data_IF_315020680398
#
_entry.id   IF_315020680398
#
_cell.length_a   1.000
_cell.length_b   1.000
_cell.length_c   1.000
_cell.angle_alpha   90.00
_cell.angle_beta   90.00
_cell.angle_gamma   90.00
#
_symmetry.space_group_name_H-M   'P 1'
#
loop_
_entity.id
_entity.type
_entity.pdbx_description
1 polymer ?
#
# COMPACT_ATOMS: atom_id res chain seq x y z
N UNK A 1 23.88 15.26 -10.96
CA UNK A 1 24.45 14.80 -10.91
C UNK A 1 23.69 13.59 -11.20
N UNK A 2 23.35 13.06 -11.71
CA UNK A 2 23.56 12.59 -11.81
C UNK A 2 23.23 10.91 -11.46
N UNK A 3 22.97 11.16 -9.88
CA UNK A 3 22.67 10.63 -9.63
C UNK A 3 21.78 9.50 -10.02
N UNK A 4 21.66 9.72 -10.80
CA UNK A 4 20.72 8.71 -11.54
C UNK A 4 21.03 8.19 -12.31
N UNK A 5 22.31 8.18 -12.27
CA UNK A 5 22.91 7.64 -13.71
C UNK A 5 22.78 6.22 -12.90
N UNK A 6 22.96 6.02 -12.15
CA UNK A 6 22.28 4.81 -11.77
C UNK A 6 21.23 4.01 -12.13
N UNK A 7 20.91 3.49 -13.60
CA UNK A 7 19.83 3.32 -13.79
C UNK A 7 19.39 1.85 -12.75
N UNK A 8 18.74 1.56 -12.46
CA UNK A 8 18.15 0.31 -11.94
C UNK A 8 18.66 -0.74 -12.78
N UNK A 9 19.43 -2.17 -12.32
CA UNK A 9 19.73 -3.15 -13.58
C UNK A 9 18.02 -3.82 -13.53
N UNK A 10 17.84 -3.68 -14.96
CA UNK A 10 16.84 -4.42 -15.65
C UNK A 10 16.82 -5.71 -15.18
N UNK A 11 15.99 -5.81 -14.57
CA UNK A 11 15.44 -7.25 -14.46
C UNK A 11 15.02 -7.56 -15.77
N UNK A 12 15.48 -8.93 -16.18
CA UNK A 12 15.09 -9.29 -17.32
C UNK A 12 13.54 -9.50 -17.44
N UNK A 13 12.90 -8.90 -18.84
CA UNK A 13 11.68 -8.83 -18.61
C UNK A 13 10.83 -10.41 -18.36
N UNK A 14 9.54 -10.53 -17.14
CA UNK A 14 8.94 -11.26 -17.47
C UNK A 14 8.50 -12.08 -18.67
N UNK A 15 8.52 -13.49 -19.07
CA UNK A 15 8.28 -13.71 -20.83
C UNK A 15 6.46 -13.68 -20.21
N UNK A 16 5.85 -13.57 -19.46
CA UNK A 16 4.34 -13.41 -19.09
C UNK A 16 3.78 -12.01 -19.65
N UNK A 17 4.96 -11.08 -19.38
CA UNK A 17 4.67 -9.56 -19.14
C UNK A 17 5.40 -9.16 -20.65
N UNK A 18 4.98 -8.21 -21.65
CA UNK A 18 5.24 -7.37 -22.35
C UNK A 18 6.35 -6.81 -22.27
N UNK A 19 6.80 -6.71 -22.79
CA UNK A 19 7.95 -5.82 -22.21
C UNK A 19 7.75 -4.04 -22.68
N UNK A 20 6.71 -3.70 -23.60
CA UNK A 20 6.36 -2.48 -23.89
C UNK A 20 4.90 -2.33 -23.17
N UNK A 21 4.29 -2.86 -22.12
CA UNK A 21 3.60 -2.33 -21.19
C UNK A 21 4.37 -1.93 -20.30
N UNK A 22 4.02 -0.63 -19.98
CA UNK A 22 4.58 0.15 -18.56
C UNK A 22 3.42 -0.25 -17.44
N UNK A 23 4.12 -0.57 -16.40
CA UNK A 23 2.93 -0.70 -15.35
C UNK A 23 2.66 0.28 -14.63
N UNK A 24 1.21 0.29 -14.47
CA UNK A 24 0.89 1.82 -14.00
C UNK A 24 1.52 2.20 -13.19
N UNK A 25 1.90 3.58 -12.68
CA UNK A 25 2.76 4.50 -11.33
C UNK A 25 2.07 4.38 -10.87
N UNK A 26 2.54 4.08 -9.40
CA UNK A 26 1.35 4.17 -8.58
C UNK A 26 0.84 5.85 -8.05
N UNK A 27 0.08 6.00 -7.27
CA UNK A 27 -0.83 7.18 -7.64
C UNK A 27 0.36 8.74 -6.35
N UNK A 28 0.04 9.22 -6.47
CA UNK A 28 0.38 10.35 -5.66
C UNK A 28 -1.13 10.86 -4.99
N UNK A 29 -0.71 11.24 -3.47
CA UNK A 29 -1.94 11.02 -2.09
C UNK A 29 -2.70 11.95 -2.87
N UNK A 30 -2.79 13.09 -3.93
CA UNK A 30 -3.92 14.07 -4.28
C UNK A 30 -4.48 13.26 -5.83
N UNK A 31 -4.30 12.45 -6.30
CA UNK A 31 -4.69 11.14 -7.34
C UNK A 31 -5.29 10.49 -6.80
N UNK A 32 -4.64 9.60 -5.82
CA UNK A 32 -5.73 8.89 -4.92
C UNK A 32 -7.21 9.60 -4.54
N UNK A 33 -6.73 10.36 -3.72
CA UNK A 33 -8.24 10.86 -3.13
C UNK A 33 -8.70 11.51 -4.01
N UNK A 34 -8.61 11.84 -5.37
CA UNK A 34 -9.37 12.52 -6.09
C UNK A 34 -9.98 11.11 -6.74
N UNK A 35 -9.67 9.94 -6.71
CA UNK A 35 -10.15 8.87 -7.15
C UNK A 35 -11.02 8.32 -6.28
N UNK A 36 -11.14 8.26 -4.93
CA UNK A 36 -12.09 7.97 -3.90
C UNK A 36 -13.09 9.14 -4.32
N UNK A 37 -12.55 10.46 -4.30
CA UNK A 37 -13.66 11.26 -3.96
C UNK A 37 -14.73 11.09 -5.24
N UNK A 38 -14.61 10.66 -6.24
CA UNK A 38 -15.16 10.49 -7.18
C UNK A 38 -16.39 9.59 -7.52
N UNK A 39 -16.36 8.68 -6.64
CA UNK A 39 -17.45 7.85 -6.10
C UNK A 39 -17.80 7.97 -4.76
N UNK A 40 -17.13 8.63 -3.55
CA UNK A 40 -17.52 8.74 -2.37
C UNK A 40 -18.01 9.89 -2.74
N UNK A 41 -18.98 10.90 -2.65
CA UNK A 41 -18.85 12.28 -2.14
C UNK A 41 -18.98 12.29 -0.76
N UNK A 42 -19.41 11.72 -0.09
CA UNK A 42 -18.78 11.74 1.61
C UNK A 42 -17.96 11.64 2.35
N UNK A 43 -16.62 11.31 1.12
CA UNK A 43 -15.36 10.78 1.83
C UNK A 43 -14.75 12.29 2.98
N UNK A 44 -14.44 12.00 3.78
CA UNK A 44 -13.29 12.85 4.55
C UNK A 44 -12.09 12.70 3.90
N UNK A 45 -11.53 14.07 3.06
CA UNK A 45 -10.20 13.89 2.39
C UNK A 45 -9.06 14.09 2.79
N UNK A 46 -9.39 14.55 4.04
CA UNK A 46 -8.03 15.11 5.12
C UNK A 46 -7.56 13.66 5.72
N UNK A 47 -8.38 12.76 6.23
CA UNK A 47 -7.96 11.56 6.84
C UNK A 47 -7.78 10.50 5.79
N UNK A 48 -8.05 10.33 4.63
CA UNK A 48 -7.44 9.90 3.60
C UNK A 48 -6.13 10.33 3.29
N UNK A 49 -5.78 11.62 3.26
CA UNK A 49 -4.56 11.92 2.26
C UNK A 49 -3.40 11.97 3.80
N UNK A 50 -4.08 11.55 5.48
CA UNK A 50 -3.12 11.92 6.26
C UNK A 50 -2.80 10.20 6.15
N UNK A 51 -3.51 8.99 6.08
CA UNK A 51 -3.02 7.66 5.90
C UNK A 51 -2.14 7.51 4.65
N UNK A 52 -2.39 8.37 3.55
CA UNK A 52 -1.03 8.01 2.35
C UNK A 52 -0.03 8.58 3.07
N UNK A 53 0.02 9.91 4.00
CA UNK A 53 1.15 10.49 3.84
C UNK A 53 1.68 9.66 5.35
N UNK A 54 0.93 9.06 6.21
CA UNK A 54 1.63 8.82 7.10
C UNK A 54 2.53 6.93 6.81
N UNK A 55 1.64 6.24 5.95
CA UNK A 55 2.58 5.19 4.98
C UNK A 55 3.80 5.71 4.56
N UNK A 56 3.67 6.81 3.93
CA UNK A 56 5.17 7.05 3.18
C UNK A 56 5.97 7.77 4.21
N UNK A 57 6.26 8.14 5.06
CA UNK A 57 6.69 8.96 6.01
C UNK A 57 7.31 7.77 6.75
N UNK A 58 6.55 6.40 6.74
CA UNK A 58 7.20 5.27 8.44
C UNK A 58 7.45 4.38 7.43
N UNK A 59 7.39 4.04 6.21
CA UNK A 59 8.30 3.23 5.13
C UNK A 59 9.30 4.00 4.48
N UNK A 60 9.93 5.36 5.14
CA UNK A 60 10.74 6.35 4.42
C UNK A 60 11.56 5.95 3.31
N UNK A 61 13.02 5.98 3.32
CA UNK A 61 13.47 5.61 1.80
C UNK A 61 13.79 4.13 1.74
N UNK A 62 13.15 3.20 2.20
CA UNK A 62 13.23 1.79 1.98
C UNK A 62 12.56 1.44 0.33
N UNK A 63 13.41 0.90 -0.43
CA UNK A 63 13.23 0.54 -1.49
C UNK A 63 12.73 -0.90 -1.84
N UNK A 64 11.72 -1.40 -2.80
CA UNK A 64 11.82 -2.41 -2.79
C UNK A 64 13.00 -3.48 -4.45
N UNK A 65 12.61 -4.36 -4.28
CA UNK A 65 13.77 -5.17 -5.35
C UNK A 65 13.69 -4.63 -6.32
N UNK A 66 12.73 -3.93 -6.70
CA UNK A 66 12.78 -3.06 -8.24
C UNK A 66 13.40 -1.81 -8.28
N UNK A 67 13.63 -1.29 -6.90
CA UNK A 67 14.39 0.04 -6.89
C UNK A 67 13.37 1.03 -6.71
N UNK A 68 12.09 1.06 -6.79
CA UNK A 68 10.88 1.70 -6.22
C UNK A 68 10.73 2.04 -4.79
N UNK A 69 10.56 2.90 -4.63
CA UNK A 69 10.05 3.68 -3.32
C UNK A 69 9.31 2.34 -2.51
N UNK A 70 9.47 2.00 -1.17
CA UNK A 70 8.43 0.74 -0.66
C UNK A 70 7.05 1.02 -0.65
N UNK A 71 6.92 2.67 -0.37
CA UNK A 71 5.23 2.82 -0.33
C UNK A 71 4.42 3.12 -1.60
N UNK A 72 5.30 2.91 -2.72
CA UNK A 72 4.81 2.48 -4.36
C UNK A 72 3.80 1.46 -3.81
N UNK A 73 3.73 0.38 -3.30
CA UNK A 73 2.92 -0.79 -2.87
C UNK A 73 1.75 -0.93 -2.36
N UNK A 74 1.71 0.12 -0.78
CA UNK A 74 0.57 -0.21 -0.74
C UNK A 74 -0.54 1.38 -1.33
N UNK A 75 0.46 2.95 -2.05
CA UNK A 75 -0.11 2.93 -2.72
C UNK A 75 -0.97 2.33 -4.18
N UNK A 76 0.11 2.05 -4.80
CA UNK A 76 -0.53 1.18 -5.96
C UNK A 76 -2.05 0.19 -5.96
N UNK A 77 -1.74 -0.56 -4.42
CA UNK A 77 -2.84 -1.35 -4.00
C UNK A 77 -4.24 -0.67 -3.83
N UNK A 78 -4.06 0.77 -2.93
CA UNK A 78 -5.25 1.26 -3.00
C UNK A 78 -5.84 1.96 -4.12
N UNK A 79 -4.89 2.29 -4.84
CA UNK A 79 -5.40 2.61 -6.39
C UNK A 79 -6.49 1.75 -6.80
N UNK A 80 -5.98 0.39 -7.10
CA UNK A 80 -6.76 -0.96 -7.51
C UNK A 80 -8.18 -1.05 -6.65
N UNK A 81 -8.09 -0.71 -5.12
CA UNK A 81 -9.11 -0.98 -4.43
C UNK A 81 -10.06 0.19 -5.08
N UNK A 82 -9.80 1.48 -5.52
CA UNK A 82 -10.63 2.48 -5.51
C UNK A 82 -11.02 2.54 -6.92
N UNK A 83 -10.00 1.92 -7.47
CA UNK A 83 -10.87 1.14 -8.97
C UNK A 83 -12.08 0.41 -8.98
N UNK A 84 -12.02 -0.37 -8.05
CA UNK A 84 -13.37 -1.23 -7.46
C UNK A 84 -14.27 -0.77 -6.62
N UNK A 85 -13.80 0.73 -6.27
CA UNK A 85 -14.91 2.02 -5.64
C UNK A 85 -15.48 0.89 -4.21
N UNK A 86 -14.07 0.30 -3.70
CA UNK A 86 -14.25 0.01 -2.08
C UNK A 86 -14.35 1.36 -1.20
N UNK A 87 -14.80 1.21 -0.08
CA UNK A 87 -14.64 1.99 0.79
C UNK A 87 -13.43 2.73 1.20
N UNK A 88 -13.70 3.93 2.29
CA UNK A 88 -12.20 4.60 2.92
C UNK A 88 -11.60 3.98 3.46
N UNK A 89 -12.59 3.44 4.27
CA UNK A 89 -11.63 2.45 5.35
C UNK A 89 -11.15 1.69 5.01
N UNK A 90 -11.72 0.79 3.54
CA UNK A 90 -10.80 -0.33 3.33
C UNK A 90 -10.00 -0.03 2.16
N UNK A 91 -9.43 0.90 1.65
CA UNK A 91 -8.75 1.53 1.27
C UNK A 91 -7.25 2.33 2.17
N UNK A 92 -7.71 2.57 3.37
CA UNK A 92 -6.81 3.44 4.17
C UNK A 92 -6.33 1.95 5.33
N UNK A 93 -6.85 1.14 4.97
CA UNK A 93 -6.40 -0.25 5.66
C UNK A 93 -5.62 -0.81 4.81
N UNK A 94 -5.65 -0.97 3.31
CA UNK A 94 -4.78 -1.33 2.05
C UNK A 94 -2.77 -0.06 2.61
N UNK A 95 -3.47 1.02 2.70
CA UNK A 95 -2.46 1.66 2.65
C UNK A 95 -1.53 1.23 4.11
N UNK A 96 -2.22 1.02 5.16
CA UNK A 96 -1.66 1.26 6.51
C UNK A 96 -0.88 -0.35 7.02
N UNK A 97 -1.33 -1.19 5.92
CA UNK A 97 -1.50 -2.72 6.83
C UNK A 97 -0.10 -2.82 6.77
N UNK A 98 1.12 -2.49 5.39
CA UNK A 98 2.36 -2.98 5.97
C UNK A 98 2.74 -2.43 6.37
N UNK A 99 2.78 -1.03 7.29
CA UNK A 99 3.20 -0.07 8.27
C UNK A 99 3.55 -0.35 8.98
N UNK A 100 2.07 -1.47 9.69
CA UNK A 100 2.03 -2.21 11.21
C UNK A 100 3.28 -3.23 10.62
N UNK A 101 2.95 -3.84 9.60
CA UNK A 101 3.84 -5.43 9.26
C UNK A 101 5.47 -5.03 9.34
N UNK A 102 5.72 -4.15 8.77
CA UNK A 102 7.00 -4.06 8.04
C UNK A 102 7.99 -2.85 8.78
N UNK A 103 7.61 -2.02 10.01
CA UNK A 103 7.59 -0.91 10.70
C UNK A 103 7.25 -1.44 12.35
N UNK A 104 7.61 -0.40 13.19
CA UNK A 104 7.61 -0.71 14.81
C UNK A 104 6.57 0.34 14.81
N UNK A 105 5.39 0.57 13.72
CA UNK A 105 4.38 1.16 14.21
C UNK A 105 3.46 0.77 14.60
N UNK A 106 3.18 0.42 16.23
CA UNK A 106 2.23 -0.68 16.81
C UNK A 106 0.63 -0.13 16.50
N UNK A 107 -0.02 -1.27 16.44
CA UNK A 107 -1.27 -1.36 15.97
C UNK A 107 -2.38 -0.19 16.78
N UNK A 108 -1.72 0.01 18.00
CA UNK A 108 -2.76 0.86 18.61
C UNK A 108 -2.62 2.74 18.16
N UNK A 109 -1.42 3.04 17.40
CA UNK A 109 -1.59 4.14 16.75
C UNK A 109 -2.13 4.56 15.51
N UNK A 110 -2.42 3.75 14.65
CA UNK A 110 -3.28 3.36 13.52
C UNK A 110 -4.53 3.46 14.21
N UNK A 111 -5.08 2.76 15.40
CA UNK A 111 -6.42 3.19 15.64
C UNK A 111 -6.55 4.67 16.70
N UNK A 112 -5.64 5.29 17.14
CA UNK A 112 -5.55 6.46 18.05
C UNK A 112 -5.99 7.45 16.60
N UNK A 113 -5.20 7.13 15.43
CA UNK A 113 -4.75 8.01 14.37
C UNK A 113 -5.81 8.18 13.42
N UNK A 114 -6.21 7.12 13.45
CA UNK A 114 -7.46 6.87 12.28
C UNK A 114 -8.76 5.90 12.19
N UNK A 115 -8.74 5.77 13.71
CA UNK A 115 -9.55 4.92 14.29
C UNK A 115 -10.03 3.58 14.23
N UNK A 116 -10.57 3.33 15.19
CA UNK A 116 -10.85 1.90 15.45
C UNK A 116 -11.59 0.95 14.14
N UNK A 117 -12.46 1.37 13.39
CA UNK A 117 -12.64 0.36 11.61
C UNK A 117 -11.58 0.43 11.12
N UNK A 118 -10.74 1.55 10.89
CA UNK A 118 -9.66 0.79 10.59
C UNK A 118 -8.71 -0.37 10.74
N UNK A 119 -8.19 0.27 12.36
CA UNK A 119 -7.30 -0.49 13.09
C UNK A 119 -7.73 -2.12 13.08
N UNK A 120 -8.95 -2.40 13.15
CA UNK A 120 -10.00 -3.78 13.19
C UNK A 120 -9.20 -4.35 11.54
N UNK A 121 -9.83 -3.61 10.80
CA UNK A 121 -9.76 -4.35 9.35
C UNK A 121 -8.02 -4.27 9.29
N UNK A 122 -7.29 -3.80 9.49
CA UNK A 122 -5.52 -3.72 9.58
C UNK A 122 -5.00 -5.06 10.30
N UNK A 123 -5.73 -5.55 11.41
CA UNK A 123 -5.40 -6.20 12.33
C UNK A 123 -6.00 -7.59 11.65
N UNK A 124 -7.38 -7.63 11.13
CA UNK A 124 -7.95 -8.92 10.33
C UNK A 124 -7.02 -9.34 9.23
N UNK A 125 -6.50 -8.13 8.59
CA UNK A 125 -5.64 -8.51 7.23
C UNK A 125 -4.26 -9.09 7.52
N UNK A 126 -3.44 -8.57 8.84
CA UNK A 126 -2.50 -9.31 9.06
C UNK A 126 -2.85 -10.77 9.70
N UNK A 127 -3.79 -11.16 10.61
CA UNK A 127 -3.97 -12.40 10.92
C UNK A 127 -4.99 -13.34 10.23
N UNK A 128 -4.92 -12.83 9.46
CA UNK A 128 -5.54 -13.25 7.66
C UNK A 128 -4.27 -13.96 6.86
N UNK A 129 -3.29 -13.43 6.76
CA UNK A 129 -2.37 -13.28 6.38
C UNK A 129 -1.17 -14.38 7.31
N UNK A 130 -1.17 -14.46 8.01
CA UNK A 130 -0.15 -15.30 9.32
C UNK A 130 -0.81 -16.74 8.96
N UNK A 131 -2.65 -16.87 9.05
CA UNK A 131 -2.98 -17.83 8.63
C UNK A 131 -2.78 -18.53 7.65
N UNK A 132 -2.81 -17.99 6.36
CA UNK A 132 -1.97 -18.85 5.02
C UNK A 132 -1.07 -19.05 5.35
N UNK A 133 -0.03 -18.13 5.93
CA UNK A 133 1.44 -19.03 5.77
C UNK A 133 1.92 -20.24 7.06
N UNK A 134 0.86 -20.41 7.90
CA UNK A 134 0.80 -21.30 8.67
C UNK A 134 0.41 -22.73 7.87
N UNK A 135 -0.69 -22.35 7.00
CA UNK A 135 -1.21 -23.61 6.21
C UNK A 135 -0.58 -24.04 5.13
N UNK A 136 0.28 -23.01 4.55
CA UNK A 136 1.48 -23.30 3.62
C UNK A 136 2.58 -24.18 4.18
N UNK A 137 3.34 -23.72 5.43
CA UNK A 137 4.24 -24.03 6.31
C UNK A 137 3.97 -25.95 6.62
N UNK A 138 2.72 -26.01 6.96
CA UNK A 138 2.07 -27.61 7.26
C UNK A 138 1.58 -28.24 6.45
N UNK A 139 1.40 -27.51 5.08
CA UNK A 139 1.59 -28.35 3.64
C UNK A 139 2.74 -29.32 3.35
N UNK A 140 3.86 -28.36 3.95
CA UNK A 140 5.16 -28.80 2.85
C UNK A 140 5.77 -29.28 4.19
N UNK A 141 5.20 -29.34 5.03
CA UNK A 141 6.01 -30.47 6.16
C UNK A 141 5.81 -31.74 6.52
#
# INVERSE_FOLDING_TARGET
MGVHAVLPVQEPADPRWPSDIELPKFPTRDELVDAVAAYHPGLDRDRLAAAYDFARKHHGDQLRASGDPYYSHPAAVALLLADVHLDDVTIMAGLLHDVVEDTDVPLADVERLFGKDVADLVDGVTKLGKLEYQSEATKQA
#
